data_IF_883682368819
#
_entry.id   IF_883682368819
#
_cell.length_a   1.000
_cell.length_b   1.000
_cell.length_c   1.000
_cell.angle_alpha   90.00
_cell.angle_beta   90.00
_cell.angle_gamma   90.00
#
_symmetry.space_group_name_H-M   'P 1'
#
loop_
_entity.id
_entity.type
_entity.pdbx_description
1 polymer ?
#
# COMPACT_ATOMS: atom_id res chain seq x y z
N UNK A 1 10.17 6.21 19.43
CA UNK A 1 11.43 6.22 18.59
C UNK A 1 11.75 7.71 18.11
N UNK A 2 12.71 8.88 18.09
CA UNK A 2 13.14 9.80 17.17
C UNK A 2 14.05 9.81 16.66
N UNK A 3 14.42 9.95 15.46
CA UNK A 3 15.45 9.34 13.96
C UNK A 3 15.51 10.90 13.62
N UNK A 4 17.16 11.51 14.37
CA UNK A 4 17.38 12.94 13.64
C UNK A 4 17.05 13.18 11.93
N UNK A 5 16.60 14.12 11.46
CA UNK A 5 16.14 14.48 10.17
C UNK A 5 15.12 13.43 9.23
N UNK A 6 14.48 12.78 9.98
CA UNK A 6 13.17 12.09 9.79
C UNK A 6 11.61 12.43 10.12
N UNK A 7 11.59 13.69 10.40
CA UNK A 7 10.39 14.13 11.23
C UNK A 7 9.86 14.56 10.29
N UNK A 8 8.47 15.28 10.48
CA UNK A 8 7.57 15.42 9.56
C UNK A 8 8.06 16.89 8.97
N UNK A 9 8.64 17.62 9.77
CA UNK A 9 9.45 19.10 9.43
C UNK A 9 10.54 18.93 8.22
N UNK A 10 11.37 17.52 8.36
CA UNK A 10 12.44 17.48 7.52
C UNK A 10 11.70 17.24 6.51
N UNK A 11 10.61 16.06 6.40
CA UNK A 11 9.85 15.00 5.31
C UNK A 11 9.46 15.88 4.42
N UNK A 12 8.30 17.24 4.79
CA UNK A 12 7.34 17.63 3.67
C UNK A 12 8.03 18.82 2.78
N UNK A 13 9.64 19.40 3.25
CA UNK A 13 9.52 20.07 2.25
C UNK A 13 10.36 18.71 0.63
N UNK A 14 10.78 17.70 0.77
CA UNK A 14 10.90 16.82 0.40
C UNK A 14 9.89 16.26 -0.91
N UNK A 15 8.95 15.88 -0.07
CA UNK A 15 7.42 15.44 -0.78
C UNK A 15 7.03 16.62 -1.30
N UNK A 16 7.07 18.26 -1.13
CA UNK A 16 6.48 19.00 -2.08
C UNK A 16 7.71 19.59 -3.12
N UNK A 17 8.92 19.07 -3.32
CA UNK A 17 9.51 19.07 -4.12
C UNK A 17 9.22 18.60 -5.26
N UNK A 18 8.53 16.85 -5.08
CA UNK A 18 8.37 15.51 -5.59
C UNK A 18 6.84 15.98 -6.66
N UNK A 19 6.23 16.70 -6.09
CA UNK A 19 4.91 16.51 -6.17
C UNK A 19 4.57 17.67 -7.43
N UNK A 20 3.76 17.79 -8.07
CA UNK A 20 2.38 18.55 -8.93
C UNK A 20 1.52 18.20 -8.44
N UNK A 21 0.80 18.78 -7.29
CA UNK A 21 -0.45 18.66 -7.24
C UNK A 21 -1.87 19.13 -8.07
N UNK A 22 -2.63 18.25 -8.67
CA UNK A 22 -3.48 18.92 -9.85
C UNK A 22 -4.59 19.09 -9.26
N UNK A 23 -5.21 19.04 -8.07
CA UNK A 23 -6.69 19.40 -7.93
C UNK A 23 -6.77 20.89 -6.98
N UNK A 24 -7.70 21.41 -7.08
CA UNK A 24 -8.23 22.95 -6.72
C UNK A 24 -8.18 23.32 -5.20
N UNK A 25 -7.85 23.93 -4.68
CA UNK A 25 -7.83 24.12 -3.05
C UNK A 25 -6.67 23.86 -2.58
N UNK A 26 -5.52 22.59 -3.38
CA UNK A 26 -4.45 22.61 -2.95
C UNK A 26 -3.50 23.23 -2.50
N UNK A 27 -3.13 24.52 -2.34
CA UNK A 27 -1.85 25.34 -2.89
C UNK A 27 -1.32 25.33 -1.33
N UNK A 28 -1.92 24.49 -0.41
CA UNK A 28 -2.03 24.33 1.03
C UNK A 28 -0.21 23.81 1.11
N UNK A 29 0.07 24.25 2.83
CA UNK A 29 1.86 24.19 3.15
C UNK A 29 2.49 22.71 3.11
N UNK A 30 1.34 21.55 2.03
CA UNK A 30 1.65 20.21 2.41
C UNK A 30 1.65 19.94 1.02
N UNK A 31 1.56 20.51 0.26
CA UNK A 31 1.33 20.12 -1.16
C UNK A 31 2.46 20.74 -2.22
N UNK A 32 2.63 19.89 -3.02
CA UNK A 32 3.70 20.61 -4.32
C UNK A 32 3.12 21.10 -5.56
N UNK A 33 3.61 22.21 -6.07
CA UNK A 33 2.90 22.71 -7.19
C UNK A 33 4.19 22.47 -8.70
N UNK A 34 5.31 21.95 -8.57
CA UNK A 34 5.83 21.96 -9.65
C UNK A 34 6.69 21.17 -9.77
N UNK A 35 6.58 20.07 -8.77
CA UNK A 35 7.54 18.65 -8.85
C UNK A 35 7.14 18.09 -9.93
N UNK A 36 8.12 16.22 -10.30
CA UNK A 36 7.82 15.96 -11.37
C UNK A 36 6.65 15.08 -11.56
N UNK A 37 6.13 14.55 -10.52
CA UNK A 37 5.20 13.52 -10.34
C UNK A 37 3.62 14.49 -9.71
N UNK A 38 3.18 14.12 -11.00
CA UNK A 38 1.56 14.61 -11.62
C UNK A 38 0.65 13.75 -10.11
N UNK A 39 -0.04 14.47 -9.79
CA UNK A 39 -1.76 13.99 -8.62
C UNK A 39 -2.62 14.73 -8.95
N UNK A 40 -3.40 14.11 -9.34
CA UNK A 40 -5.06 14.28 -10.10
C UNK A 40 -6.22 13.54 -9.40
N UNK A 41 -7.18 14.03 -9.66
CA UNK A 41 -8.47 13.33 -9.20
C UNK A 41 -9.06 12.68 -10.31
N UNK A 42 -9.81 11.04 -9.85
CA UNK A 42 -10.84 11.17 -10.83
C UNK A 42 -11.82 10.67 -10.22
N UNK A 43 -13.13 11.49 -10.30
CA UNK A 43 -14.11 11.99 -10.08
C UNK A 43 -15.60 10.50 -10.60
N UNK A 44 -16.01 9.81 -9.72
CA UNK A 44 -17.12 9.05 -10.10
C UNK A 44 -18.30 9.16 -9.00
N UNK A 45 -19.65 8.57 -9.53
CA UNK A 45 -20.76 8.69 -8.99
C UNK A 45 -21.09 7.86 -7.39
N UNK A 46 -20.45 6.69 -7.38
CA UNK A 46 -20.24 6.27 -6.08
C UNK A 46 -19.89 6.55 -5.19
N UNK A 47 -18.44 7.27 -5.21
CA UNK A 47 -17.57 8.09 -4.20
C UNK A 47 -18.61 9.29 -3.65
N UNK A 48 -18.89 9.99 -4.55
CA UNK A 48 -20.37 11.40 -4.02
C UNK A 48 -20.80 10.27 -3.42
N UNK A 49 -21.82 9.30 -3.02
CA UNK A 49 -22.71 8.86 -2.54
C UNK A 49 -22.00 7.97 -1.25
N UNK A 50 -20.69 7.59 -1.09
CA UNK A 50 -20.05 6.91 -0.62
C UNK A 50 -20.10 8.08 0.88
N UNK A 51 -19.72 9.59 0.17
CA UNK A 51 -19.18 10.45 1.17
C UNK A 51 -20.54 11.11 1.72
N UNK A 52 -21.69 11.12 1.29
CA UNK A 52 -23.23 11.61 1.45
C UNK A 52 -23.71 11.27 2.70
N UNK A 53 -23.55 9.52 2.87
CA UNK A 53 -23.46 8.60 4.13
C UNK A 53 -22.57 9.45 5.51
N UNK A 54 -21.83 10.21 4.98
CA UNK A 54 -20.87 10.14 5.99
C UNK A 54 -21.09 11.91 6.74
N UNK A 55 -21.90 12.24 6.34
CA UNK A 55 -22.46 13.77 6.89
C UNK A 55 -22.18 15.07 7.49
N UNK A 56 -20.63 14.77 7.35
CA UNK A 56 -19.57 15.42 8.24
C UNK A 56 -18.67 16.02 7.74
N UNK A 57 -18.29 15.15 6.42
CA UNK A 57 -17.06 15.30 5.40
C UNK A 57 -17.43 17.07 4.76
N UNK A 58 -16.57 18.03 4.85
CA UNK A 58 -17.02 18.82 3.77
C UNK A 58 -16.04 18.52 2.69
N UNK A 59 -17.47 18.26 1.98
CA UNK A 59 -16.44 17.89 -0.21
C UNK A 59 -16.66 19.22 -0.58
N UNK A 60 -16.02 19.77 -0.36
CA UNK A 60 -15.56 20.95 -1.37
C UNK A 60 -15.50 20.96 -2.61
N UNK A 61 -16.46 21.13 -4.08
CA UNK A 61 -15.88 20.20 -5.15
C UNK A 61 -14.41 20.53 -5.67
N UNK A 62 -14.10 19.38 -6.02
CA UNK A 62 -12.29 19.57 -6.40
C UNK A 62 -12.55 19.50 -7.61
N UNK A 63 -11.76 20.16 -8.58
CA UNK A 63 -11.52 20.39 -9.80
C UNK A 63 -10.94 19.73 -10.24
N UNK A 64 -10.39 19.05 -10.82
CA UNK A 64 -9.90 18.10 -11.62
C UNK A 64 -8.95 19.06 -12.58
N UNK A 65 -7.95 19.40 -12.28
CA UNK A 65 -6.90 19.79 -13.53
C UNK A 65 -5.95 19.00 -14.43
N UNK A 66 -5.80 17.90 -14.34
CA UNK A 66 -5.08 17.01 -15.35
C UNK A 66 -5.46 17.54 -16.96
N UNK A 67 -4.13 16.84 -17.72
CA UNK A 67 -4.59 16.88 -19.30
C UNK A 67 -4.18 15.65 -19.65
N UNK A 68 -3.45 14.50 -19.31
CA UNK A 68 -2.91 13.49 -20.32
C UNK A 68 -4.07 11.96 -19.66
N UNK A 69 -4.49 11.84 -18.56
CA UNK A 69 -5.05 10.45 -17.95
C UNK A 69 -3.82 9.53 -17.29
N UNK A 70 -2.74 9.88 -18.36
CA UNK A 70 -1.64 8.75 -17.89
C UNK A 70 -0.83 8.53 -16.29
N UNK A 71 -0.63 7.23 -15.74
CA UNK A 71 0.25 6.75 -14.79
C UNK A 71 1.24 8.22 -14.55
N UNK A 72 1.28 8.78 -13.67
CA UNK A 72 2.73 8.93 -12.45
C UNK A 72 3.60 8.21 -12.20
N UNK A 73 4.46 7.61 -12.88
CA UNK A 73 5.62 6.49 -12.38
C UNK A 73 6.49 7.28 -12.32
N UNK A 74 7.66 6.87 -11.33
CA UNK A 74 8.83 7.72 -11.30
C UNK A 74 9.50 7.35 -12.54
N UNK A 75 10.37 6.49 -13.35
CA UNK A 75 11.01 6.08 -13.66
C UNK A 75 10.96 7.02 -15.29
N UNK A 76 9.47 7.44 -16.11
CA UNK A 76 9.15 8.26 -17.22
C UNK A 76 8.95 9.83 -16.65
N UNK A 77 9.07 10.02 -14.95
CA UNK A 77 9.10 11.46 -14.67
C UNK A 77 10.28 12.29 -14.03
N UNK A 78 11.25 10.74 -13.63
CA UNK A 78 12.99 11.17 -12.67
C UNK A 78 13.92 10.74 -13.49
N UNK A 79 13.56 9.52 -14.28
CA UNK A 79 14.92 8.88 -15.06
C UNK A 79 15.02 9.03 -16.49
N UNK A 80 14.04 8.47 -17.05
CA UNK A 80 14.04 8.68 -18.44
C UNK A 80 14.50 9.97 -19.31
N UNK A 81 13.36 10.96 -18.38
CA UNK A 81 13.93 12.31 -19.16
C UNK A 81 15.53 12.78 -19.07
N UNK A 82 16.03 11.81 -17.74
CA UNK A 82 17.98 12.24 -17.85
C UNK A 82 18.72 11.37 -18.97
N UNK A 83 18.08 10.53 -19.60
CA UNK A 83 19.13 9.41 -20.17
C UNK A 83 19.77 10.17 -21.28
N UNK A 84 18.66 10.96 -21.82
CA UNK A 84 19.83 11.48 -22.97
C UNK A 84 20.46 13.29 -22.58
N UNK A 85 19.93 13.74 -21.23
CA UNK A 85 21.04 15.03 -20.73
C UNK A 85 22.32 14.31 -19.82
N UNK A 86 22.07 13.23 -19.62
CA UNK A 86 23.43 12.51 -18.28
C UNK A 86 24.10 11.65 -19.02
N UNK A 87 24.85 11.96 -19.41
CA UNK A 87 25.80 10.45 -20.59
C UNK A 87 26.75 9.54 -19.28
N UNK A 88 26.73 10.11 -18.36
CA UNK A 88 27.17 9.25 -16.51
C UNK A 88 25.69 8.53 -15.91
N UNK A 89 25.07 8.53 -16.45
CA UNK A 89 23.53 7.95 -15.59
C UNK A 89 23.11 6.67 -16.98
N UNK A 90 23.21 5.21 -16.26
CA UNK A 90 23.27 4.10 -16.79
C UNK A 90 22.76 3.33 -16.79
N UNK A 91 21.49 2.89 -17.22
CA UNK A 91 19.84 2.18 -16.93
C UNK A 91 19.94 0.79 -17.40
N UNK A 92 20.30 -0.70 -16.62
CA UNK A 92 20.40 -1.40 -16.74
C UNK A 92 18.86 -2.23 -16.69
N UNK A 93 18.23 -2.74 -17.38
CA UNK A 93 17.09 -3.67 -17.20
C UNK A 93 16.84 -4.99 -17.73
N UNK A 94 16.49 -5.75 -17.31
CA UNK A 94 16.16 -7.38 -17.39
C UNK A 94 17.53 -7.74 -16.40
N UNK A 95 18.12 -7.29 -15.41
CA UNK A 95 19.08 -7.79 -15.02
C UNK A 95 18.62 -7.76 -13.50
N UNK A 96 19.05 -8.88 -12.74
CA UNK A 96 18.62 -9.10 -11.76
C UNK A 96 19.95 -8.86 -10.40
N UNK A 97 20.14 -8.38 -9.30
CA UNK A 97 20.85 -7.99 -8.58
C UNK A 97 20.92 -9.38 -7.35
N UNK A 98 22.16 -10.19 -7.33
CA UNK A 98 22.32 -11.29 -6.91
C UNK A 98 22.52 -11.07 -5.04
N UNK A 99 23.99 -10.03 -5.29
CA UNK A 99 24.56 -10.45 -4.00
C UNK A 99 25.34 -9.25 -4.05
N UNK A 100 26.49 -8.53 -3.23
CA UNK A 100 27.31 -8.14 -2.90
C UNK A 100 28.52 -8.64 -2.58
N UNK A 101 29.90 -8.54 -3.12
CA UNK A 101 31.06 -9.11 -2.78
C UNK A 101 31.89 -8.67 -2.21
N UNK A 102 33.04 -9.01 -2.09
CA UNK A 102 34.59 -8.16 -1.18
C UNK A 102 33.84 -7.04 -0.35
N UNK A 103 33.23 -7.17 0.59
CA UNK A 103 33.15 -6.12 1.55
C UNK A 103 32.54 -5.07 0.90
N UNK A 104 31.46 -5.41 -0.12
CA UNK A 104 30.40 -4.61 -1.05
C UNK A 104 31.35 -3.68 -1.79
N UNK A 105 32.20 -4.01 -2.85
CA UNK A 105 32.75 -3.61 -3.43
C UNK A 105 32.68 -4.18 -4.83
N UNK A 106 31.84 -4.77 -5.03
CA UNK A 106 31.37 -5.53 -6.19
C UNK A 106 30.07 -6.53 -6.42
N UNK A 107 29.28 -5.60 -7.15
CA UNK A 107 27.88 -6.77 -7.72
C UNK A 107 27.84 -7.46 -8.29
N UNK A 108 27.06 -8.62 -7.94
CA UNK A 108 26.95 -9.61 -9.17
C UNK A 108 25.49 -9.68 -9.50
N UNK A 109 25.22 -10.15 -11.01
CA UNK A 109 23.72 -9.99 -11.09
C UNK A 109 23.69 -10.66 -11.99
N UNK A 110 22.69 -10.93 -12.60
CA UNK A 110 22.20 -12.17 -13.62
C UNK A 110 20.91 -11.34 -14.61
N UNK A 111 21.21 -12.06 -15.59
CA UNK A 111 20.13 -11.43 -16.37
C UNK A 111 19.29 -11.84 -16.49
N UNK A 112 18.06 -11.77 -16.28
CA UNK A 112 16.18 -12.24 -15.87
C UNK A 112 15.88 -12.66 -17.42
N UNK A 113 15.61 -14.06 -17.54
CA UNK A 113 15.43 -14.63 -18.47
C UNK A 113 14.13 -14.20 -19.01
N UNK A 114 13.62 -13.91 -20.75
CA UNK A 114 11.85 -13.95 -20.75
C UNK A 114 11.45 -15.30 -20.84
N UNK A 115 11.60 -15.95 -20.67
CA UNK A 115 10.96 -17.70 -20.45
C UNK A 115 12.19 -18.72 -18.95
N UNK A 116 11.25 -19.13 -18.29
CA UNK A 116 12.08 -19.75 -17.16
C UNK A 116 13.38 -20.90 -17.67
N UNK A 117 13.23 -21.36 -18.86
CA UNK A 117 14.28 -22.48 -19.84
C UNK A 117 15.09 -21.29 -20.18
N UNK A 118 14.96 -19.99 -20.46
CA UNK A 118 16.04 -18.96 -21.11
C UNK A 118 17.52 -19.12 -20.60
N UNK A 119 18.52 -18.72 -21.45
CA UNK A 119 20.03 -18.13 -20.65
C UNK A 119 19.63 -17.47 -19.87
N UNK A 120 20.78 -17.82 -18.74
CA UNK A 120 21.25 -16.52 -17.89
C UNK A 120 22.65 -16.09 -18.01
N UNK A 121 23.16 -15.27 -17.76
CA UNK A 121 24.18 -14.75 -17.92
C UNK A 121 24.51 -13.86 -16.30
N UNK A 122 25.77 -14.39 -15.72
CA UNK A 122 26.15 -14.23 -14.73
C UNK A 122 27.09 -12.90 -14.72
N UNK A 123 27.20 -12.11 -14.30
CA UNK A 123 27.65 -10.26 -14.37
C UNK A 123 28.42 -10.23 -13.19
N UNK A 124 29.52 -9.57 -12.92
CA UNK A 124 30.45 -8.58 -11.73
C UNK A 124 30.34 -7.46 -12.05
N UNK A 125 29.69 -6.53 -11.64
CA UNK A 125 29.70 -5.06 -11.42
C UNK A 125 30.78 -4.65 -10.53
N UNK A 126 31.61 -3.89 -10.98
CA UNK A 126 32.82 -3.38 -9.89
C UNK A 126 32.36 -2.13 -9.85
N UNK A 127 31.95 -1.33 -8.63
CA UNK A 127 32.48 0.24 -8.65
C UNK A 127 33.56 0.99 -8.02
N UNK A 128 33.56 1.91 -7.82
CA UNK A 128 34.44 2.71 -7.34
C UNK A 128 33.87 3.43 -5.52
N UNK A 129 32.84 3.86 -6.06
CA UNK A 129 31.65 4.46 -4.98
C UNK A 129 30.56 3.62 -3.99
N UNK A 130 29.82 4.24 -3.71
CA UNK A 130 29.00 3.44 -2.59
C UNK A 130 27.85 2.55 -3.19
N UNK A 131 27.35 1.87 -2.88
CA UNK A 131 25.94 0.77 -3.15
C UNK A 131 24.75 1.38 -2.45
N UNK A 132 23.56 1.51 -3.44
CA UNK A 132 22.50 2.00 -2.34
C UNK A 132 21.65 0.71 -2.89
N UNK A 133 20.86 0.13 -1.46
CA UNK A 133 19.90 -1.01 -2.00
C UNK A 133 18.60 -0.20 -2.23
N UNK A 134 18.03 -0.43 -3.33
CA UNK A 134 16.33 -0.37 -3.42
C UNK A 134 15.69 -1.23 -3.94
N UNK A 135 15.84 -2.37 -3.84
CA UNK A 135 14.99 -3.74 -4.07
C UNK A 135 13.35 -3.79 -3.27
N UNK A 136 13.26 -3.26 -2.37
CA UNK A 136 11.93 -3.09 -1.69
C UNK A 136 12.18 -4.38 -0.66
N UNK A 137 11.02 -4.18 0.30
CA UNK A 137 10.99 -5.16 1.04
C UNK A 137 11.18 -6.40 1.29
N UNK A 138 11.04 -7.61 0.29
CA UNK A 138 11.42 -8.68 -0.30
C UNK A 138 12.36 -8.62 -0.64
N UNK A 139 13.17 -8.06 -1.78
CA UNK A 139 14.28 -8.23 -2.41
C UNK A 139 15.92 -7.84 -1.59
N UNK A 140 15.91 -6.47 -0.63
CA UNK A 140 16.78 -6.13 -0.40
C UNK A 140 17.11 -6.99 0.83
N UNK A 141 16.55 -7.69 2.00
CA UNK A 141 16.86 -8.41 2.52
C UNK A 141 17.71 -9.94 2.13
N UNK A 142 17.12 -9.91 0.92
CA UNK A 142 17.65 -11.24 0.32
C UNK A 142 18.94 -11.05 -0.59
N UNK A 143 19.12 -9.50 -0.70
CA UNK A 143 20.34 -9.62 -1.47
C UNK A 143 21.22 -9.29 -0.47
N UNK A 144 21.30 -8.60 1.32
CA UNK A 144 21.79 -8.60 2.18
C UNK A 144 22.40 -9.94 2.65
N UNK A 145 21.32 -11.09 2.69
CA UNK A 145 21.57 -12.50 3.48
C UNK A 145 22.48 -12.81 2.61
N UNK A 146 22.55 -13.00 0.66
CA UNK A 146 22.78 -13.96 0.22
C UNK A 146 24.24 -12.88 0.08
N UNK A 147 24.56 -11.71 0.04
CA UNK A 147 26.09 -11.47 0.90
C UNK A 147 26.41 -11.16 2.11
N UNK A 148 26.47 -12.15 2.98
CA UNK A 148 26.39 -12.88 4.37
C UNK A 148 26.38 -11.80 4.95
N UNK A 149 25.29 -10.34 5.07
CA UNK A 149 24.56 -9.73 5.89
C UNK A 149 23.67 -9.79 6.48
N UNK A 150 23.49 -10.13 7.90
CA UNK A 150 22.38 -10.60 8.67
C UNK A 150 22.97 -11.98 9.53
N UNK A 151 23.90 -12.79 9.16
CA UNK A 151 23.53 -13.93 9.85
C UNK A 151 25.28 -14.67 10.31
N UNK A 152 26.00 -14.13 9.21
CA UNK A 152 27.33 -15.15 8.66
C UNK A 152 28.47 -14.16 8.63
N UNK A 153 28.56 -12.86 8.10
CA UNK A 153 29.76 -12.43 7.64
C UNK A 153 29.45 -11.14 8.73
N UNK A 154 28.44 -10.58 8.59
CA UNK A 154 27.98 -9.47 9.56
C UNK A 154 26.88 -9.66 10.59
N UNK A 155 26.80 -9.75 11.68
CA UNK A 155 25.79 -10.03 12.25
C UNK A 155 24.67 -9.01 12.26
N UNK A 156 23.76 -9.06 11.94
CA UNK A 156 23.04 -7.86 11.69
C UNK A 156 21.04 -8.76 11.81
N UNK A 157 20.97 -9.45 13.20
CA UNK A 157 19.61 -10.76 12.82
C UNK A 157 18.58 -9.57 12.78
N UNK A 158 18.36 -8.70 12.40
CA UNK A 158 17.06 -7.80 12.07
C UNK A 158 17.17 -7.38 10.33
N UNK A 159 17.61 -8.01 9.65
CA UNK A 159 18.18 -8.51 8.25
C UNK A 159 16.71 -9.56 8.21
N UNK A 160 15.64 -9.13 7.30
CA UNK A 160 14.51 -9.55 6.80
C UNK A 160 13.34 -10.04 8.06
N UNK A 161 13.37 -9.67 9.65
CA UNK A 161 12.80 -9.60 10.13
C UNK A 161 12.11 -8.15 10.19
N UNK A 162 10.61 -8.66 10.87
CA UNK A 162 9.85 -7.09 11.15
C UNK A 162 9.08 -6.75 10.29
N UNK A 163 8.96 -7.73 9.29
CA UNK A 163 7.61 -7.00 7.96
C UNK A 163 6.48 -6.65 8.80
N UNK A 164 6.01 -5.89 8.00
CA UNK A 164 5.10 -4.87 8.04
C UNK A 164 3.94 -4.82 6.70
N UNK A 165 3.27 -4.87 7.05
CA UNK A 165 2.21 -4.75 5.66
C UNK A 165 0.74 -3.63 6.39
N UNK A 166 -0.23 -2.96 5.49
CA UNK A 166 -1.60 -2.98 6.08
C UNK A 166 -2.20 -4.30 6.13
N UNK A 167 -3.43 -4.70 6.59
CA UNK A 167 -4.06 -5.50 6.37
C UNK A 167 -5.28 -5.41 5.69
N UNK A 168 -5.78 -6.07 4.05
CA UNK A 168 -7.03 -5.59 3.93
C UNK A 168 -8.18 -6.71 3.64
N UNK A 169 -9.41 -6.19 3.90
CA UNK A 169 -10.31 -7.00 3.05
C UNK A 169 -11.13 -6.28 2.52
N UNK A 170 -11.19 -6.98 1.21
CA UNK A 170 -11.69 -6.60 -0.08
C UNK A 170 -13.57 -6.93 -0.17
N UNK A 171 -14.46 -6.21 0.13
CA UNK A 171 -16.06 -6.52 0.44
C UNK A 171 -16.68 -6.27 -0.69
N UNK A 172 -17.06 -7.13 -1.74
CA UNK A 172 -17.68 -6.44 -2.54
C UNK A 172 -19.16 -6.67 -2.82
N UNK A 173 -20.42 -5.57 -3.06
CA UNK A 173 -21.66 -5.78 -3.18
C UNK A 173 -21.89 -5.28 -4.67
N UNK A 174 -23.36 -6.11 -4.51
CA UNK A 174 -24.01 -6.11 -6.14
C UNK A 174 -24.64 -4.34 -5.98
N UNK A 175 -24.10 -4.06 -7.26
CA UNK A 175 -24.28 -2.32 -7.80
C UNK A 175 -25.67 -2.73 -9.06
N UNK A 176 -26.33 -1.34 -8.49
CA UNK A 176 -27.54 -0.87 -9.78
C UNK A 176 -27.16 -1.36 -10.82
N UNK A 177 -27.54 -1.49 -12.05
CA UNK A 177 -27.04 -1.49 -13.26
C UNK A 177 -27.10 -0.23 -14.32
N UNK A 178 -27.01 0.93 -13.44
CA UNK A 178 -27.11 2.08 -13.68
C UNK A 178 -25.71 3.13 -13.38
N UNK A 179 -25.13 2.33 -12.43
CA UNK A 179 -23.97 2.89 -11.44
C UNK A 179 -22.93 2.85 -12.55
N UNK A 180 -21.78 3.83 -12.57
CA UNK A 180 -20.71 3.63 -13.06
C UNK A 180 -19.78 2.75 -12.17
N UNK A 181 -18.93 1.53 -13.46
CA UNK A 181 -18.58 0.31 -12.94
C UNK A 181 -17.22 0.43 -14.29
N UNK A 182 -16.19 -0.23 -13.68
CA UNK A 182 -15.06 -0.95 -14.32
C UNK A 182 -15.17 -2.56 -14.20
N UNK A 183 -16.46 -2.96 -13.96
CA UNK A 183 -16.57 -4.07 -13.74
C UNK A 183 -16.58 -5.00 -15.38
N UNK A 184 -17.34 -4.52 -16.61
CA UNK A 184 -17.24 -4.86 -18.10
C UNK A 184 -15.78 -4.72 -18.63
N UNK A 185 -14.48 -3.24 -18.49
CA UNK A 185 -13.49 -3.31 -18.79
C UNK A 185 -12.42 -4.43 -18.04
N UNK A 186 -12.69 -4.82 -17.24
CA UNK A 186 -12.28 -5.46 -16.26
C UNK A 186 -12.22 -6.97 -17.14
N UNK A 187 -13.56 -7.37 -17.14
CA UNK A 187 -14.25 -9.08 -17.95
C UNK A 187 -13.73 -8.75 -19.39
N UNK A 188 -13.46 -7.74 -20.18
CA UNK A 188 -12.91 -7.43 -21.58
C UNK A 188 -13.76 -7.30 -22.33
N UNK A 189 -15.00 -7.09 -21.98
CA UNK A 189 -16.15 -6.72 -22.77
C UNK A 189 -15.90 -5.43 -23.86
N UNK A 190 -15.13 -5.82 -25.33
CA UNK A 190 -14.96 -5.30 -26.05
C UNK A 190 -15.51 -4.06 -26.41
N UNK A 191 -16.79 -3.46 -26.49
CA UNK A 191 -17.34 -2.77 -26.58
C UNK A 191 -17.22 -1.13 -25.06
N UNK A 192 -17.11 -1.96 -24.27
CA UNK A 192 -16.94 -1.22 -23.22
C UNK A 192 -15.22 -0.76 -23.21
N UNK A 193 -14.38 -1.56 -23.42
CA UNK A 193 -13.11 -1.11 -23.53
C UNK A 193 -12.76 -0.34 -24.80
N UNK A 194 -13.42 -0.37 -25.91
CA UNK A 194 -13.43 0.61 -26.95
C UNK A 194 -13.86 1.76 -27.18
N UNK A 195 -14.86 1.83 -26.04
CA UNK A 195 -15.76 2.93 -25.54
C UNK A 195 -14.59 4.07 -24.87
N UNK A 196 -14.18 3.17 -23.71
CA UNK A 196 -13.71 4.11 -22.67
C UNK A 196 -12.41 4.45 -22.92
N UNK A 197 -11.16 3.69 -24.30
CA UNK A 197 -10.25 4.12 -24.77
C UNK A 197 -10.56 5.20 -25.87
N UNK A 198 -11.51 5.05 -26.82
CA UNK A 198 -11.83 6.46 -27.07
C UNK A 198 -11.85 7.48 -26.52
N UNK A 199 -12.34 7.64 -25.28
CA UNK A 199 -12.81 8.62 -24.66
C UNK A 199 -11.08 9.33 -23.75
N UNK A 200 -10.30 8.19 -23.54
CA UNK A 200 -9.13 8.62 -23.02
C UNK A 200 -8.22 9.47 -23.96
N UNK A 201 -8.03 8.77 -25.39
CA UNK A 201 -7.38 9.13 -26.24
C UNK A 201 -8.16 10.78 -26.76
N UNK A 202 -9.49 10.86 -26.85
CA UNK A 202 -9.94 11.95 -27.07
C UNK A 202 -9.59 13.28 -26.13
N UNK A 203 -9.93 12.84 -24.60
CA UNK A 203 -10.17 13.35 -23.21
C UNK A 203 -8.92 13.81 -22.60
N UNK A 204 -8.07 12.74 -22.35
CA UNK A 204 -7.47 12.29 -21.30
C UNK A 204 -7.99 12.14 -19.88
N UNK A 205 -9.37 11.55 -20.31
CA UNK A 205 -10.41 11.16 -18.97
C UNK A 205 -11.28 10.43 -18.83
N UNK A 206 -11.97 9.61 -18.50
CA UNK A 206 -12.96 8.22 -18.38
C UNK A 206 -12.60 7.43 -17.48
N UNK A 207 -13.28 6.09 -17.49
CA UNK A 207 -12.96 4.93 -16.81
C UNK A 207 -11.53 4.33 -17.01
N UNK A 208 -10.98 4.42 -18.16
CA UNK A 208 -9.78 3.80 -18.72
C UNK A 208 -8.50 4.97 -17.80
N UNK A 209 -8.94 5.79 -17.51
CA UNK A 209 -8.26 6.96 -16.77
C UNK A 209 -8.35 7.64 -15.51
N UNK A 210 -8.72 6.19 -14.29
CA UNK A 210 -9.35 6.10 -13.63
C UNK A 210 -8.61 4.27 -12.49
N UNK A 211 -8.23 4.76 -11.59
CA UNK A 211 -7.60 3.58 -10.94
C UNK A 211 -9.22 2.70 -10.42
N UNK A 212 -10.18 2.95 -10.36
CA UNK A 212 -11.37 2.55 -9.88
C UNK A 212 -11.32 2.57 -8.41
N UNK A 213 -10.34 3.47 -7.32
CA UNK A 213 -10.68 3.41 -6.08
C UNK A 213 -11.58 5.26 -5.91
N UNK A 214 -12.90 5.67 -5.75
CA UNK A 214 -13.30 6.77 -5.93
C UNK A 214 -13.26 7.51 -4.68
N UNK A 215 -13.51 7.21 -3.11
CA UNK A 215 -13.68 7.67 -2.47
C UNK A 215 -12.64 6.74 -1.29
N UNK A 216 -12.10 7.53 0.19
CA UNK A 216 -11.87 6.88 1.39
C UNK A 216 -11.92 7.50 2.10
N UNK A 217 -11.67 7.14 3.31
CA UNK A 217 -11.43 7.61 4.70
C UNK A 217 -10.76 6.92 5.25
N UNK A 218 -10.32 7.96 6.41
CA UNK A 218 -9.39 7.51 7.90
C UNK A 218 -10.08 7.14 9.31
N UNK A 219 -10.76 6.81 9.74
CA UNK A 219 -11.42 6.22 10.96
C UNK A 219 -10.73 6.52 11.79
N UNK A 220 -10.86 7.03 13.03
CA UNK A 220 -10.51 6.80 14.60
C UNK A 220 -11.59 7.22 15.21
N UNK A 221 -12.36 5.50 15.97
CA UNK A 221 -13.04 5.13 16.94
C UNK A 221 -13.10 6.11 17.94
N UNK A 222 -14.25 6.92 18.29
CA UNK A 222 -14.72 7.73 19.31
C UNK A 222 -14.87 6.43 20.62
N UNK A 223 -14.99 7.20 21.97
CA UNK A 223 -14.85 6.18 23.00
C UNK A 223 -15.74 5.65 23.45
N UNK A 224 -17.54 5.71 22.43
CA UNK A 224 -18.56 4.41 22.53
C UNK A 224 -18.31 3.61 21.06
N UNK A 225 -17.53 3.84 20.10
CA UNK A 225 -17.03 2.55 19.26
C UNK A 225 -15.66 1.88 19.54
N UNK A 226 -15.27 2.47 20.00
CA UNK A 226 -13.84 2.15 20.95
C UNK A 226 -14.00 0.66 21.97
N UNK A 227 -14.77 1.09 22.65
CA UNK A 227 -15.44 0.10 23.59
C UNK A 227 -16.00 -1.53 23.02
N UNK A 228 -16.38 -1.13 21.35
CA UNK A 228 -16.91 -2.24 20.92
C UNK A 228 -15.41 -3.29 20.38
N UNK A 229 -14.38 -2.53 20.02
CA UNK A 229 -12.96 -3.22 19.78
C UNK A 229 -12.96 -4.42 20.97
N UNK A 230 -13.37 -4.24 22.23
CA UNK A 230 -12.55 -5.40 22.76
C UNK A 230 -11.63 -5.08 23.71
N UNK A 231 -10.98 -5.71 24.51
CA UNK A 231 -9.97 -5.53 25.55
C UNK A 231 -8.40 -5.40 25.00
N UNK A 232 -8.00 -6.73 24.05
CA UNK A 232 -7.04 -7.13 23.05
C UNK A 232 -6.88 -5.86 22.57
N UNK A 233 -7.88 -4.91 22.07
CA UNK A 233 -7.10 -3.87 21.27
C UNK A 233 -7.00 -2.35 21.96
N UNK A 234 -7.58 -2.47 23.06
CA UNK A 234 -7.91 -1.68 24.01
C UNK A 234 -6.78 -1.42 24.15
N UNK A 235 -5.48 -2.47 24.53
CA UNK A 235 -4.14 -1.90 25.24
C UNK A 235 -3.21 -1.76 24.20
N UNK A 236 -3.93 -2.00 22.82
CA UNK A 236 -2.93 -1.02 21.57
C UNK A 236 -3.30 0.03 21.97
N UNK A 237 -4.35 0.70 22.19
CA UNK A 237 -4.99 2.13 21.79
C UNK A 237 -4.34 3.04 22.97
N UNK A 238 -3.62 2.37 24.27
CA UNK A 238 -3.81 3.05 24.97
C UNK A 238 -2.00 3.12 24.97
N UNK A 239 -1.08 2.27 24.45
CA UNK A 239 -0.20 2.50 24.47
C UNK A 239 0.59 3.12 23.32
N UNK A 240 -0.45 2.64 21.90
CA UNK A 240 0.34 3.35 20.69
C UNK A 240 -0.89 4.81 20.40
N UNK A 241 -1.78 5.07 20.09
CA UNK A 241 -3.10 5.75 19.83
C UNK A 241 -3.83 6.52 20.95
N UNK A 242 -3.50 6.60 21.87
CA UNK A 242 -4.53 7.10 22.93
C UNK A 242 -3.39 8.67 22.75
N UNK A 243 -2.34 9.08 22.61
CA UNK A 243 -1.40 9.83 22.79
C UNK A 243 -1.06 10.94 21.15
N UNK A 244 -1.63 9.84 20.17
CA UNK A 244 -1.08 10.22 18.98
C UNK A 244 -2.51 10.48 18.00
N UNK A 245 -3.29 11.58 18.56
CA UNK A 245 -4.48 12.17 17.88
C UNK A 245 -4.41 11.52 16.08
N UNK A 246 -3.17 12.01 15.67
CA UNK A 246 -3.35 12.34 14.51
C UNK A 246 -3.35 10.67 13.42
N UNK A 247 -3.35 9.73 14.33
CA UNK A 247 -3.31 8.30 13.83
C UNK A 247 -4.61 7.68 14.09
N UNK A 248 -5.14 7.19 12.71
CA UNK A 248 -6.62 6.43 12.11
C UNK A 248 -6.24 5.26 12.59
N UNK A 249 -7.16 4.10 13.26
CA UNK A 249 -7.01 3.33 12.96
C UNK A 249 -7.55 2.08 11.80
N UNK A 250 -8.34 2.58 11.44
CA UNK A 250 -8.79 1.92 9.96
C UNK A 250 -8.93 2.78 8.49
N UNK A 251 -8.54 2.27 7.43
CA UNK A 251 -9.14 2.60 6.16
C UNK A 251 -10.44 2.53 5.38
N UNK A 252 -10.97 3.00 5.32
CA UNK A 252 -12.24 2.38 4.52
C UNK A 252 -11.98 2.95 2.80
N UNK A 253 -12.13 2.64 1.62
CA UNK A 253 -12.38 2.93 0.54
C UNK A 253 -13.07 2.28 -0.32
N UNK A 254 -14.07 3.11 -1.15
CA UNK A 254 -14.78 2.32 -2.04
C UNK A 254 -14.28 2.11 -3.94
N UNK A 255 -14.33 1.24 -4.01
CA UNK A 255 -14.18 0.60 -5.51
C UNK A 255 -15.24 0.32 -6.11
N UNK A 256 -14.84 0.95 -7.90
CA UNK A 256 -16.27 0.47 -9.01
C UNK A 256 -15.67 -0.59 -9.56
N UNK A 257 -14.97 -1.82 -8.84
CA UNK A 257 -14.97 -2.92 -9.32
C UNK A 257 -15.22 -4.61 -8.09
N UNK A 258 -15.90 -5.53 -8.75
CA UNK A 258 -15.49 -6.62 -8.24
C UNK A 258 -14.85 -7.15 -8.27
N UNK A 259 -14.66 -8.68 -7.82
CA UNK A 259 -13.38 -9.69 -8.20
C UNK A 259 -14.45 -10.42 -9.15
N UNK A 260 -13.90 -10.00 -10.62
CA UNK A 260 -14.59 -10.66 -11.92
C UNK A 260 -14.20 -12.14 -12.12
N UNK A 261 -13.09 -12.91 -11.11
CA UNK A 261 -12.82 -14.36 -10.76
C UNK A 261 -13.71 -15.19 -10.21
N UNK A 262 -14.08 -14.28 -8.85
CA UNK A 262 -15.03 -15.10 -8.10
C UNK A 262 -16.66 -14.75 -7.98
N UNK A 263 -16.84 -13.82 -8.62
CA UNK A 263 -18.50 -13.43 -8.48
C UNK A 263 -19.01 -13.46 -9.93
N UNK A 264 -20.36 -13.22 -10.25
CA UNK A 264 -21.00 -13.60 -11.18
C UNK A 264 -21.33 -12.26 -12.28
N UNK A 265 -20.66 -12.43 -13.63
CA UNK A 265 -21.06 -10.92 -14.29
C UNK A 265 -22.11 -10.45 -14.03
N UNK A 266 -21.91 -9.31 -13.50
CA UNK A 266 -22.82 -8.20 -13.08
C UNK A 266 -22.00 -6.89 -12.92
N UNK A 267 -22.42 -5.74 -12.45
CA UNK A 267 -21.82 -4.74 -11.90
C UNK A 267 -21.49 -4.70 -10.72
N UNK A 268 -20.38 -4.55 -9.58
CA UNK A 268 -20.33 -4.16 -8.32
C UNK A 268 -19.60 -3.27 -8.09
N UNK A 269 -19.95 -2.53 -6.85
CA UNK A 269 -19.22 -1.79 -5.72
C UNK A 269 -18.42 -2.73 -4.69
N UNK A 270 -17.04 -2.14 -4.46
CA UNK A 270 -16.85 -3.10 -3.01
C UNK A 270 -15.61 -2.28 -2.19
N UNK A 271 -16.04 -2.32 -0.86
CA UNK A 271 -15.08 -1.76 0.24
C UNK A 271 -14.36 -2.66 0.42
N UNK A 272 -13.05 -1.58 0.21
CA UNK A 272 -12.00 -1.91 1.16
C UNK A 272 -11.54 -1.39 2.41
N UNK A 273 -11.33 -2.64 3.32
CA UNK A 273 -11.18 -1.98 5.14
C UNK A 273 -10.05 -2.77 5.19
N UNK A 274 -9.11 -1.34 5.28
CA UNK A 274 -7.66 -2.12 6.14
C UNK A 274 -7.36 -1.27 7.52
N UNK A 275 -6.42 -2.48 8.00
CA UNK A 275 -5.70 -2.24 9.38
C UNK A 275 -4.29 -1.23 8.91
N UNK A 276 -4.84 -0.03 9.86
CA UNK A 276 -3.59 1.36 9.31
C UNK A 276 -2.43 1.03 9.90
N UNK A 277 -2.44 0.62 11.45
CA UNK A 277 -1.14 0.20 11.99
C UNK A 277 -1.18 -1.58 13.15
N UNK A 278 -1.56 -2.61 12.15
CA UNK A 278 -1.13 -3.84 12.53
C UNK A 278 0.13 -4.14 13.49
N UNK A 279 -0.79 -5.17 14.36
CA UNK A 279 0.52 -5.50 15.77
C UNK A 279 1.51 -6.53 15.26
N UNK A 280 0.74 -7.91 14.31
CA UNK A 280 1.35 -7.89 13.98
C UNK A 280 2.78 -8.30 13.26
N UNK A 281 3.78 -8.82 12.99
CA UNK A 281 4.60 -8.95 12.23
C UNK A 281 4.75 -10.47 11.48
N UNK A 282 5.81 -10.27 10.73
CA UNK A 282 6.39 -11.39 9.51
C UNK A 282 7.71 -11.56 9.55
N UNK A 283 8.31 -12.09 9.06
CA UNK A 283 10.05 -12.12 8.44
C UNK A 283 9.93 -13.00 6.73
N UNK A 284 10.95 -12.11 6.73
CA UNK A 284 11.24 -12.61 5.39
C UNK A 284 12.82 -12.94 4.86
N UNK A 285 13.15 -14.25 5.00
CA UNK A 285 14.52 -14.84 4.74
C UNK A 285 14.74 -15.81 3.30
N UNK A 286 16.25 -15.91 2.98
CA UNK A 286 16.49 -16.93 1.76
C UNK A 286 16.04 -17.66 2.62
N UNK A 287 16.31 -19.20 1.76
CA UNK A 287 16.19 -20.23 2.03
C UNK A 287 17.57 -21.06 1.05
N UNK A 288 17.83 -20.28 -0.11
CA UNK A 288 19.71 -20.31 -0.32
C UNK A 288 20.01 -19.55 -0.46
N UNK A 289 21.55 -19.80 -0.72
CA UNK A 289 22.49 -18.48 -0.83
C UNK A 289 22.93 -18.20 -2.18
N UNK A 290 22.97 -18.91 -3.19
CA UNK A 290 22.60 -18.83 -4.52
C UNK A 290 21.86 -18.67 -5.73
N UNK A 291 20.45 -19.47 -5.22
CA UNK A 291 19.53 -19.40 -6.21
C UNK A 291 18.31 -18.19 -6.05
N UNK A 292 18.57 -17.13 -6.44
CA UNK A 292 17.68 -16.04 -6.80
C UNK A 292 15.64 -16.61 -6.38
N UNK A 293 16.23 -17.67 -7.03
CA UNK A 293 14.54 -18.21 -7.45
C UNK A 293 14.12 -19.06 -6.61
N UNK A 294 14.85 -19.60 -5.92
CA UNK A 294 14.57 -20.90 -4.87
C UNK A 294 13.21 -19.83 -3.57
N UNK A 295 12.34 -20.34 -3.23
CA UNK A 295 11.20 -20.28 -2.30
C UNK A 295 11.52 -19.20 -1.46
N UNK A 296 11.66 -18.31 -0.90
CA UNK A 296 11.79 -17.38 0.33
C UNK A 296 10.87 -17.88 1.69
N UNK A 297 11.69 -18.07 2.51
CA UNK A 297 10.51 -18.49 3.94
C UNK A 297 10.69 -17.01 4.14
N UNK A 298 8.99 -17.45 3.98
CA UNK A 298 8.27 -15.89 4.58
C UNK A 298 6.90 -16.07 4.95
N UNK A 299 7.08 -15.30 6.32
CA UNK A 299 5.72 -14.92 7.10
C UNK A 299 5.51 -13.71 7.57
N UNK A 300 4.23 -13.74 6.68
CA UNK A 300 3.92 -12.15 6.81
C UNK A 300 3.02 -11.95 7.98
N UNK A 301 2.88 -12.77 9.12
CA UNK A 301 2.27 -12.22 10.76
C UNK A 301 0.69 -12.25 10.71
N UNK A 302 -0.03 -12.03 9.77
CA UNK A 302 -1.27 -11.52 8.73
C UNK A 302 -2.15 -12.02 10.28
N UNK A 303 -3.29 -11.70 11.21
CA UNK A 303 -4.18 -11.71 12.09
C UNK A 303 -2.78 -12.75 13.15
N UNK A 304 -2.18 -12.75 13.10
CA UNK A 304 -1.50 -13.49 14.76
C UNK A 304 -1.77 -12.64 15.94
N UNK A 305 -2.28 -11.30 15.91
CA UNK A 305 -2.92 -10.85 16.59
C UNK A 305 -3.95 -10.83 17.15
N UNK A 306 -5.23 -10.97 18.33
CA UNK A 306 -6.61 -10.65 17.98
C UNK A 306 -6.87 -9.13 18.20
N UNK A 307 -5.62 -8.00 18.37
CA UNK A 307 -6.10 -6.39 18.53
C UNK A 307 -6.44 -6.40 16.63
N UNK A 308 -5.57 -7.10 15.59
CA UNK A 308 -5.66 -6.56 14.75
C UNK A 308 -6.98 -7.47 14.06
N UNK A 309 -7.20 -8.47 14.68
CA UNK A 309 -8.63 -9.15 13.97
C UNK A 309 -9.94 -8.29 14.08
N UNK A 310 -9.94 -7.81 15.59
CA UNK A 310 -10.95 -6.90 16.04
C UNK A 310 -11.14 -5.42 15.19
N UNK A 311 -9.53 -5.06 15.06
CA UNK A 311 -10.08 -3.68 14.25
C UNK A 311 -10.75 -4.03 12.48
N UNK A 312 -10.29 -4.90 12.04
CA UNK A 312 -10.38 -5.60 10.90
C UNK A 312 -12.26 -5.95 10.88
N UNK A 313 -12.58 -6.80 11.75
CA UNK A 313 -13.92 -7.28 11.87
C UNK A 313 -14.94 -5.83 12.47
N UNK A 314 -14.47 -5.11 13.01
CA UNK A 314 -15.14 -4.10 13.21
C UNK A 314 -15.42 -3.32 11.90
N UNK A 315 -14.11 -2.90 11.31
CA UNK A 315 -14.13 -2.04 9.58
C UNK A 315 -15.26 -2.98 8.78
N UNK A 316 -15.19 -4.08 9.02
CA UNK A 316 -16.24 -5.16 8.04
C UNK A 316 -17.59 -4.70 8.65
N UNK A 317 -17.92 -4.32 9.48
CA UNK A 317 -19.38 -4.27 10.20
C UNK A 317 -19.66 -2.62 9.61
N UNK A 318 -19.08 -1.80 9.90
CA UNK A 318 -19.07 -0.39 9.65
C UNK A 318 -19.03 -0.32 8.54
N UNK A 319 -17.71 -0.90 7.32
CA UNK A 319 -17.85 -0.46 5.71
C UNK A 319 -19.28 -1.75 5.19
N UNK A 320 -19.70 -2.56 5.99
CA UNK A 320 -21.38 -3.25 5.84
C UNK A 320 -22.82 -1.96 6.02
N UNK A 321 -22.22 -1.48 7.25
CA UNK A 321 -23.52 -0.38 7.26
C UNK A 321 -23.87 0.65 6.43
N UNK A 322 -22.35 1.26 5.94
CA UNK A 322 -21.97 2.45 5.03
C UNK A 322 -22.72 1.96 3.44
N UNK A 323 -21.85 0.83 3.17
CA UNK A 323 -22.39 -0.03 1.68
C UNK A 323 -23.92 -0.47 1.77
N UNK A 324 -24.91 -1.00 2.32
CA UNK A 324 -25.93 -1.06 2.40
C UNK A 324 -26.79 0.61 2.51
N UNK A 325 -26.70 1.09 2.54
CA UNK A 325 -26.89 2.69 2.99
C UNK A 325 -27.09 3.86 1.44
N UNK A 326 -25.80 2.74 0.55
CA UNK A 326 -25.43 3.46 -0.54
C UNK A 326 -26.68 3.34 -1.72
N UNK A 327 -26.79 4.22 -2.14
CA UNK A 327 -28.03 4.29 -3.08
C UNK A 327 -28.01 3.16 -4.30
N UNK A 328 -26.94 2.78 -4.99
CA UNK A 328 -26.77 1.48 -5.88
C UNK A 328 -26.72 0.22 -5.29
N UNK A 329 -26.36 0.07 -3.70
CA UNK A 329 -26.88 -0.85 -3.30
C UNK A 329 -28.12 -2.15 -4.02
N UNK A 330 -27.65 -3.10 -4.60
CA UNK A 330 -28.46 -4.20 -4.77
C UNK A 330 -28.36 -5.75 -3.54
N UNK A 331 -27.72 -5.86 -2.65
CA UNK A 331 -27.41 -7.12 -2.16
C UNK A 331 -25.92 -7.64 -2.19
N UNK A 332 -25.70 -8.78 -1.45
CA UNK A 332 -24.67 -9.23 -1.33
C UNK A 332 -24.17 -10.36 -1.78
N UNK A 333 -23.03 -10.60 -2.37
CA UNK A 333 -22.55 -12.29 -3.33
C UNK A 333 -22.11 -13.47 -1.90
N UNK A 334 -22.54 -14.19 -1.88
CA UNK A 334 -23.05 -15.25 -0.78
C UNK A 334 -20.99 -15.78 -0.37
N UNK A 335 -20.55 -15.68 -1.40
CA UNK A 335 -19.09 -16.58 -1.71
C UNK A 335 -18.06 -15.45 -1.56
N UNK A 336 -18.42 -13.84 -1.17
CA UNK A 336 -17.58 -13.21 -0.67
C UNK A 336 -17.72 -12.35 0.46
N UNK A 337 -18.84 -12.68 1.48
CA UNK A 337 -19.29 -12.48 2.53
C UNK A 337 -19.17 -13.49 3.95
N UNK A 338 -19.36 -13.03 4.97
CA UNK A 338 -19.15 -14.48 6.28
C UNK A 338 -20.37 -15.46 5.93
N UNK A 339 -20.18 -16.74 6.34
CA UNK A 339 -21.42 -17.49 5.96
C UNK A 339 -22.22 -17.46 7.55
N UNK A 340 -22.79 -16.54 7.52
CA UNK A 340 -23.61 -16.11 8.54
C UNK A 340 -24.86 -16.92 8.65
N UNK A 341 -25.60 -17.47 10.00
CA UNK A 341 -25.88 -18.71 10.21
C UNK A 341 -27.57 -18.27 9.24
N UNK A 342 -28.18 -18.86 9.05
CA UNK A 342 -29.98 -18.84 8.25
C UNK A 342 -30.67 -18.09 9.45
N UNK A 343 -31.15 -17.61 9.18
CA UNK A 343 -32.21 -16.70 10.13
C UNK A 343 -31.41 -15.82 11.19
N UNK A 344 -30.04 -15.33 11.26
CA UNK A 344 -29.17 -14.57 11.92
C UNK A 344 -29.52 -13.07 11.27
N UNK A 345 -29.95 -11.79 12.29
CA UNK A 345 -29.81 -10.78 11.79
C UNK A 345 -28.75 -9.83 10.75
N UNK A 346 -27.91 -11.14 10.98
CA UNK A 346 -26.71 -10.67 10.00
C UNK A 346 -26.32 -11.48 8.86
N UNK A 347 -27.69 -12.24 8.52
CA UNK A 347 -27.59 -12.81 7.34
C UNK A 347 -27.63 -12.31 6.35
N UNK A 348 -26.99 -12.66 4.62
CA UNK A 348 -26.58 -11.45 3.89
C UNK A 348 -28.07 -11.46 3.36
N UNK A 349 -28.13 -10.05 2.47
CA UNK A 349 -29.07 -9.83 1.43
C UNK A 349 -28.76 -10.50 -0.24
N UNK A 350 -29.01 -11.40 -0.61
CA UNK A 350 -28.67 -11.88 -1.72
C UNK A 350 -28.87 -11.52 -2.92
N UNK A 351 -30.52 -10.58 -2.58
CA UNK A 351 -30.73 -9.60 -3.63
C UNK A 351 -31.64 -8.43 -2.71
N UNK A 352 -31.43 -7.35 -3.14
CA UNK A 352 -32.13 -6.24 -2.39
C UNK A 352 -32.93 -5.12 -3.80
N UNK A 353 -34.29 -4.96 -4.08
CA UNK A 353 -34.54 -3.85 -4.76
C UNK A 353 -34.18 -2.87 -4.10
N UNK A 354 -33.21 -2.63 -3.82
CA UNK A 354 -32.88 -1.09 -3.46
C UNK A 354 -32.01 -0.56 -2.29
N UNK A 355 -31.04 0.51 -1.74
CA UNK A 355 -30.63 0.94 -0.74
C UNK A 355 -31.58 0.07 0.71
N UNK A 356 -31.24 0.55 1.84
CA UNK A 356 -31.64 0.46 3.63
C UNK A 356 -31.89 1.88 3.53
N UNK A 357 -32.54 1.88 4.04
CA UNK A 357 -33.17 3.47 4.95
C UNK A 357 -32.69 3.77 5.95
N UNK A 358 -31.61 5.34 5.66
CA UNK A 358 -30.56 5.87 6.82
C UNK A 358 -30.98 5.73 8.31
N UNK A 359 -32.19 5.47 8.52
CA UNK A 359 -33.06 5.30 9.90
C UNK A 359 -33.35 3.67 10.19
N UNK A 360 -32.73 2.85 9.68
CA UNK A 360 -32.79 1.64 9.50
C UNK A 360 -31.90 1.10 10.87
N UNK A 361 -32.17 0.37 11.75
CA UNK A 361 -31.08 -0.15 13.21
C UNK A 361 -30.02 -0.43 12.34
N UNK A 362 -28.72 -0.45 13.11
CA UNK A 362 -28.02 -0.98 12.89
C UNK A 362 -27.90 -2.48 13.13
N UNK A 363 -26.75 -3.23 12.09
CA UNK A 363 -27.07 -4.64 12.24
C UNK A 363 -26.74 -5.33 14.35
N UNK A 364 -27.51 -6.27 14.23
CA UNK A 364 -27.22 -6.78 15.38
C UNK A 364 -26.19 -7.84 14.64
N UNK A 365 -24.77 -8.15 16.42
CA UNK A 365 -24.06 -9.69 15.47
C UNK A 365 -24.37 -10.52 16.82
N UNK A 366 -24.57 -11.54 16.81
CA UNK A 366 -24.45 -12.61 17.72
C UNK A 366 -23.18 -12.71 17.85
N UNK A 367 -22.93 -13.81 18.97
CA UNK A 367 -21.59 -14.62 18.74
C UNK A 367 -21.36 -15.35 17.79
N UNK A 368 -22.21 -15.70 17.21
CA UNK A 368 -21.97 -16.98 16.18
C UNK A 368 -21.19 -16.38 15.17
N UNK A 369 -22.41 -14.97 14.78
CA UNK A 369 -21.94 -14.05 13.81
C UNK A 369 -20.81 -13.20 13.80
N UNK A 370 -20.10 -13.14 15.18
CA UNK A 370 -18.56 -12.67 15.42
C UNK A 370 -17.58 -14.15 15.15
N UNK A 371 -18.01 -15.11 15.19
CA UNK A 371 -17.01 -16.28 14.91
C UNK A 371 -17.23 -16.58 13.25
N UNK A 372 -18.04 -16.24 12.51
CA UNK A 372 -18.00 -16.23 11.07
C UNK A 372 -17.62 -15.42 10.70
N UNK A 373 -17.22 -14.13 11.31
CA UNK A 373 -16.47 -12.72 10.77
C UNK A 373 -15.81 -13.11 10.75
N UNK A 374 -14.65 -13.56 12.03
CA UNK A 374 -13.14 -14.00 11.99
C UNK A 374 -13.02 -14.87 11.06
N UNK A 375 -13.47 -15.84 10.98
CA UNK A 375 -13.11 -17.17 10.09
C UNK A 375 -13.11 -16.46 8.50
N UNK A 376 -13.74 -15.76 8.25
CA UNK A 376 -14.19 -15.06 6.82
C UNK A 376 -12.68 -13.88 6.70
N UNK A 377 -12.27 -13.02 7.96
CA UNK A 377 -11.69 -12.63 7.93
C UNK A 377 -9.87 -13.07 7.42
N UNK A 378 -9.82 -14.29 7.95
CA UNK A 378 -8.25 -14.95 7.86
C UNK A 378 -8.36 -15.84 6.34
N UNK A 379 -9.80 -16.36 6.28
CA UNK A 379 -9.82 -17.27 4.52
C UNK A 379 -9.22 -15.79 3.86
N UNK A 380 -9.97 -14.59 3.93
CA UNK A 380 -9.84 -13.81 2.89
C UNK A 380 -8.99 -12.16 2.94
N UNK A 381 -8.37 -12.30 3.94
CA UNK A 381 -7.23 -11.24 4.14
C UNK A 381 -6.06 -11.44 2.92
N UNK A 382 -5.65 -9.94 2.79
CA UNK A 382 -4.66 -9.95 1.81
C UNK A 382 -3.83 -8.83 1.91
N UNK A 383 -2.70 -8.50 1.51
CA UNK A 383 -1.73 -7.72 1.65
C UNK A 383 -2.61 -6.14 0.87
N UNK A 384 -1.92 -4.95 1.06
CA UNK A 384 -2.03 -4.16 0.41
C UNK A 384 -0.99 -3.72 -0.70
N UNK A 385 0.14 -4.63 -0.42
CA UNK A 385 1.42 -3.92 -1.21
C UNK A 385 1.76 -2.99 -0.68
N UNK A 386 1.71 -2.78 0.72
CA UNK A 386 2.14 -1.88 1.69
C UNK A 386 3.62 -2.25 2.29
N UNK A 387 4.19 -3.81 2.01
CA UNK A 387 5.44 -4.44 3.06
C UNK A 387 6.75 -3.21 3.28
N UNK A 388 7.01 -3.15 4.04
CA UNK A 388 8.05 -2.19 4.83
C UNK A 388 8.45 -2.93 5.86
N UNK A 389 9.71 -2.58 6.50
CA UNK A 389 10.78 -2.41 7.36
C UNK A 389 11.51 -4.39 8.22
N UNK A 390 11.87 -4.45 6.81
CA UNK A 390 12.60 -5.85 6.83
C UNK A 390 13.72 -5.40 6.20
N UNK A 391 14.61 -4.48 6.95
CA UNK A 391 15.73 -3.66 7.38
C UNK A 391 15.58 -2.42 8.13
N UNK A 392 14.90 -2.39 9.17
CA UNK A 392 14.49 -1.04 9.92
C UNK A 392 15.73 -0.14 10.33
N UNK A 393 15.28 0.95 10.10
CA UNK A 393 15.99 2.11 10.42
C UNK A 393 15.83 2.27 11.77
N UNK A 394 17.03 1.56 13.21
CA UNK A 394 16.89 1.97 14.83
C UNK A 394 18.27 0.99 15.18
N UNK A 395 18.33 1.85 16.53
CA UNK A 395 19.46 1.41 17.25
C UNK A 395 19.96 -0.35 16.95
N UNK A 396 21.28 -0.40 16.06
CA UNK A 396 21.31 -1.67 16.15
C UNK A 396 21.17 -2.39 17.42
N UNK A 397 21.66 -2.54 18.69
CA UNK A 397 21.22 -3.08 19.68
C UNK A 397 19.19 -2.97 20.03
N UNK A 398 18.56 -2.54 19.23
CA UNK A 398 17.42 -3.31 19.20
C UNK A 398 16.66 -3.63 17.48
N UNK A 399 17.91 -5.10 17.34
CA UNK A 399 17.63 -5.11 15.56
C UNK A 399 17.49 -4.23 15.04
N UNK A 400 18.19 -3.02 14.84
CA UNK A 400 18.26 -2.35 13.71
C UNK A 400 19.21 -2.78 12.44
N UNK A 401 18.66 -2.59 11.24
CA UNK A 401 19.98 -2.95 10.17
C UNK A 401 20.20 -1.48 9.45
N UNK A 402 19.64 -0.35 9.67
CA UNK A 402 20.67 1.04 8.84
C UNK A 402 20.36 1.97 10.42
N UNK A 403 21.13 3.22 10.25
CA UNK A 403 21.26 3.86 10.87
C UNK A 403 20.83 5.15 10.22
N UNK A 404 20.60 6.63 10.97
CA UNK A 404 19.67 7.59 10.31
C UNK A 404 20.34 8.30 8.93
N UNK A 405 21.53 7.82 8.73
CA UNK A 405 21.99 8.17 7.29
C UNK A 405 21.67 7.07 6.76
N UNK A 406 21.22 6.09 6.57
CA UNK A 406 20.66 4.47 5.76
C UNK A 406 21.75 3.84 5.86
N UNK A 407 22.54 4.15 6.34
CA UNK A 407 24.24 3.44 6.40
C UNK A 407 24.05 1.40 6.73
N UNK A 408 24.38 0.53 6.30
CA UNK A 408 24.07 -0.60 6.85
C UNK A 408 24.88 -0.62 7.74
N UNK A 409 24.57 -1.22 9.16
CA UNK A 409 25.67 -1.63 10.25
C UNK A 409 26.95 -1.81 10.14
N UNK A 410 27.79 -1.81 10.06
CA UNK A 410 29.20 -2.81 10.26
C UNK A 410 29.92 -3.18 8.77
N UNK A 411 29.37 -2.38 7.39
CA UNK A 411 29.55 -2.27 6.26
C UNK A 411 29.41 -1.01 5.86
N UNK A 412 30.71 -0.60 5.04
CA UNK A 412 31.35 0.60 4.84
C UNK A 412 30.42 0.69 3.35
N UNK A 413 30.32 1.73 2.49
CA UNK A 413 29.91 2.53 1.33
C UNK A 413 28.67 1.41 0.73
N UNK A 414 27.85 1.41 1.86
CA UNK A 414 26.33 0.61 1.70
C UNK A 414 24.91 1.03 2.34
N UNK A 415 24.40 1.40 1.56
CA UNK A 415 23.39 1.99 1.79
C UNK A 415 21.83 1.37 1.66
N UNK A 416 20.55 1.78 2.24
CA UNK A 416 19.53 0.65 2.13
C UNK A 416 18.60 2.04 1.60
N UNK A 417 18.00 2.35 1.22
CA UNK A 417 16.85 3.31 0.27
C UNK A 417 15.81 2.86 -0.14
N UNK A 418 14.60 2.15 0.50
CA UNK A 418 13.94 1.52 -0.05
C UNK A 418 12.54 1.79 1.46
N UNK A 419 11.32 0.98 1.24
CA UNK A 419 10.41 0.78 2.31
C UNK A 419 10.57 -0.31 3.15
N UNK A 420 11.85 -1.67 3.16
CA UNK A 420 12.30 -1.89 4.25
C UNK A 420 13.08 -1.16 5.31
N UNK A 421 13.62 0.42 5.01
CA UNK A 421 13.79 1.15 6.06
C UNK A 421 12.72 1.21 7.44
N UNK A 422 11.29 1.21 7.06
CA UNK A 422 10.28 1.51 7.77
C UNK A 422 10.20 0.96 9.30
N UNK A 423 10.75 1.47 10.63
CA UNK A 423 10.71 0.88 12.01
C UNK A 423 9.61 0.49 12.62
N UNK A 424 8.53 1.38 11.61
CA UNK A 424 6.88 1.27 11.99
C UNK A 424 6.16 1.28 10.83
N UNK A 425 4.82 1.00 10.67
CA UNK A 425 4.33 1.45 9.89
C UNK A 425 3.91 2.66 9.61
N UNK A 426 3.10 3.16 8.75
CA UNK A 426 2.65 4.43 7.92
C UNK A 426 1.32 4.57 7.38
N UNK A 427 0.27 5.79 8.49
CA UNK A 427 -0.87 5.25 7.42
C UNK A 427 -0.95 6.02 6.34
N UNK A 428 -0.69 5.49 5.37
CA UNK A 428 -0.59 5.91 4.20
C UNK A 428 -0.53 4.82 2.48
N UNK A 429 -1.32 4.75 1.98
CA UNK A 429 -0.61 3.86 0.47
C UNK A 429 1.06 4.68 -0.02
N UNK A 430 1.95 3.34 0.49
CA UNK A 430 3.04 3.70 0.90
C UNK A 430 3.94 4.24 -0.42
N UNK A 431 3.45 5.09 -2.01
CA UNK A 431 4.25 5.12 -2.73
C UNK A 431 4.77 6.41 -2.59
N UNK A 432 4.22 7.40 -1.56
CA UNK A 432 4.33 8.55 -1.42
C UNK A 432 5.93 8.59 -0.12
N UNK A 433 5.31 7.63 0.73
CA UNK A 433 6.94 6.88 1.81
C UNK A 433 7.61 6.56 1.23
N UNK A 434 7.55 5.79 -0.24
CA UNK A 434 8.88 5.03 -0.92
C UNK A 434 9.56 6.60 -1.75
N UNK A 435 8.63 7.57 -2.16
CA UNK A 435 9.22 8.65 -3.23
C UNK A 435 10.30 9.47 -1.86
N UNK A 436 9.75 9.61 -0.71
CA UNK A 436 9.99 10.53 0.20
C UNK A 436 11.40 10.25 1.27
N UNK A 437 11.61 8.45 1.26
CA UNK A 437 12.45 7.66 1.27
C UNK A 437 13.72 8.27 0.27
N UNK A 438 13.42 8.34 -1.05
CA UNK A 438 14.39 8.46 -2.21
C UNK A 438 14.92 9.78 -2.39
N UNK A 439 13.85 11.01 -1.90
CA UNK A 439 14.35 12.37 -2.11
C UNK A 439 15.29 12.17 -0.98
N UNK A 440 15.09 11.62 0.42
CA UNK A 440 16.06 11.72 1.46
C UNK A 440 17.18 11.19 1.78
N UNK A 441 17.43 9.97 0.80
CA UNK A 441 18.57 9.17 0.68
C UNK A 441 19.43 9.84 -0.14
N UNK A 442 18.85 10.68 -1.62
CA UNK A 442 19.29 11.40 -2.46
C UNK A 442 20.07 12.96 -1.66
N UNK A 443 19.28 13.37 -0.86
CA UNK A 443 19.94 14.66 0.13
C UNK A 443 21.11 14.02 0.84
N UNK A 444 21.27 12.93 1.68
CA UNK A 444 22.21 12.57 2.69
C UNK A 444 23.20 12.19 1.56
N UNK A 445 23.32 11.06 0.53
CA UNK A 445 24.28 10.81 -0.46
C UNK A 445 24.86 12.69 -1.24
N UNK A 446 24.25 13.32 -1.25
CA UNK A 446 24.71 14.85 -2.14
C UNK A 446 24.95 15.19 -0.93
N UNK A 447 24.92 15.52 -0.07
CA UNK A 447 25.57 15.55 1.65
C UNK A 447 26.94 14.83 1.68
N UNK A 448 27.18 13.50 1.78
CA UNK A 448 28.18 12.72 2.00
C UNK A 448 29.53 12.59 0.60
N UNK A 449 28.96 13.13 -0.47
CA UNK A 449 29.77 13.36 -1.85
C UNK A 449 30.04 14.74 -1.78
N UNK A 450 29.93 15.85 -1.08
CA UNK A 450 29.85 17.29 -1.17
C UNK A 450 29.34 17.45 -2.37
N UNK A 451 28.54 17.11 -3.29
CA UNK A 451 27.48 17.47 -4.15
C UNK A 451 26.62 18.74 -3.71
N UNK A 452 26.87 20.08 -4.55
CA UNK A 452 26.33 21.62 -4.02
C UNK A 452 24.88 21.26 -5.59
N UNK A 453 24.09 22.03 -4.62
CA UNK A 453 22.90 21.67 -6.19
C UNK A 453 21.69 22.70 -5.52
#
# INVERSE_FOLDING_TARGET
MRTPGWGSNDLIPLLRKTETYQVSGGDGPTHGTDGPLKVSLAVDDCAEQFLQDLSTINVDAQVDKRKTGVRSDVPHHLIYPLEETRPNLHILTGIQCEALYNRATALRSRTTPIHPDGPTETRIVRGTGSWVLCAGSFGTPGILERSGIGSKRVDLPGVGENYQDHNVLFVPYFSADEAQTLDAIFRNDESAVEAATAELEKTGKGLMAHNGLGAGIKWRPDPSELAEFGPEFKKVWDDYFANAPDKPVTWLGIMLVGDATQVPPRKYFMVGVNTEYPVARGHVHITHSEDVSAPIDFVPGYLESMADVKTLTWGYKFSREIARRMPYFRGEPAARHPAFAPGSAAAIIPHAEGHIAFDTPRIEYSEEDERALETFARATISTTWHALGTCAMKPRKQGGVVDSRLNVYGVRGLKVADLSIGPCNVSANTYSTALVIGEKAAVIIAEELDIKG
#
